data_IF_713719321201
#
_entry.id   IF_713719321201
#
_cell.length_a   1.000
_cell.length_b   1.000
_cell.length_c   1.000
_cell.angle_alpha   90.00
_cell.angle_beta   90.00
_cell.angle_gamma   90.00
#
_symmetry.space_group_name_H-M   'P 1'
#
loop_
_entity.id
_entity.type
_entity.pdbx_description
1 polymer ?
#
# COMPACT_ATOMS: atom_id res chain seq x y z
N UNK A 1 -2.18 -46.42 17.45
CA UNK A 1 -2.33 -45.25 16.53
C UNK A 1 -3.52 -44.46 17.30
N UNK A 2 -2.45 -43.45 17.80
CA UNK A 2 -3.81 -42.17 17.77
C UNK A 2 -2.61 -40.45 17.59
N UNK A 3 -2.91 -39.85 16.36
CA UNK A 3 -2.50 -38.74 16.08
C UNK A 3 -2.56 -38.23 16.91
N UNK A 4 -1.96 -37.21 17.43
CA UNK A 4 -2.51 -35.90 18.58
C UNK A 4 -1.93 -34.98 17.40
N UNK A 5 -2.53 -34.31 17.03
CA UNK A 5 -2.50 -32.60 15.78
C UNK A 5 -2.54 -32.21 16.70
N UNK A 6 -1.36 -31.49 17.26
CA UNK A 6 -0.73 -30.51 18.22
C UNK A 6 -0.30 -29.27 17.19
N UNK A 7 -1.57 -28.00 17.62
CA UNK A 7 -1.63 -26.94 16.85
C UNK A 7 -0.02 -26.45 17.39
N UNK A 8 0.56 -25.88 16.22
CA UNK A 8 1.66 -25.38 16.50
C UNK A 8 2.66 -24.29 15.46
N UNK A 9 1.73 -23.35 15.47
CA UNK A 9 2.03 -21.95 13.93
C UNK A 9 3.41 -21.42 15.40
N UNK A 10 4.63 -21.63 14.89
CA UNK A 10 5.80 -20.94 15.17
C UNK A 10 4.95 -19.67 15.50
N UNK A 11 5.88 -19.38 16.83
CA UNK A 11 5.79 -17.91 17.37
C UNK A 11 6.51 -17.29 16.62
N UNK A 12 6.37 -15.83 16.46
CA UNK A 12 6.66 -14.59 15.50
C UNK A 12 7.54 -14.30 14.11
N UNK A 13 6.55 -14.37 13.37
CA UNK A 13 6.82 -13.10 12.23
C UNK A 13 6.82 -11.74 12.68
N UNK A 14 8.35 -11.41 13.29
CA UNK A 14 8.95 -10.20 13.73
C UNK A 14 8.03 -8.64 12.40
N UNK A 15 8.06 -9.33 11.54
CA UNK A 15 7.34 -8.02 10.37
C UNK A 15 5.31 -7.87 10.19
N UNK A 16 4.93 -8.98 10.86
CA UNK A 16 3.61 -8.16 11.21
C UNK A 16 3.45 -7.01 11.90
N UNK A 17 3.36 -6.01 11.44
CA UNK A 17 2.46 -4.96 12.04
C UNK A 17 1.04 -4.85 12.07
N UNK A 18 0.73 -4.91 12.48
CA UNK A 18 -0.67 -4.50 12.49
C UNK A 18 -1.17 -3.48 11.41
N UNK A 19 -1.23 -3.50 10.17
CA UNK A 19 -1.94 -2.05 9.68
C UNK A 19 -3.03 -1.80 10.39
N UNK A 20 -3.09 -0.25 10.55
CA UNK A 20 -3.84 0.19 11.56
C UNK A 20 -5.12 0.41 10.47
N UNK A 21 -6.35 0.15 10.40
CA UNK A 21 -7.52 0.06 10.19
C UNK A 21 -8.63 1.25 11.02
N UNK A 22 -8.93 2.08 10.24
CA UNK A 22 -10.28 2.93 11.38
C UNK A 22 -11.50 2.35 10.64
N UNK A 23 -12.10 2.60 11.56
CA UNK A 23 -13.42 2.03 11.69
C UNK A 23 -14.21 3.22 11.16
N UNK A 24 -15.13 3.17 10.20
CA UNK A 24 -15.54 4.28 9.49
C UNK A 24 -17.09 3.93 9.66
N UNK A 25 -18.18 4.85 10.54
CA UNK A 25 -19.59 4.58 10.57
C UNK A 25 -20.14 4.28 9.26
N UNK A 26 -19.82 5.00 7.91
CA UNK A 26 -20.27 5.03 6.63
C UNK A 26 -19.88 4.89 6.04
N UNK A 27 -19.85 4.57 5.04
CA UNK A 27 -19.01 3.98 3.80
C UNK A 27 -18.51 5.04 2.20
N UNK A 28 -19.73 6.28 2.89
CA UNK A 28 -18.97 7.45 2.05
C UNK A 28 -18.02 7.56 3.26
N UNK A 29 -17.84 7.88 4.46
CA UNK A 29 -16.82 8.21 4.77
C UNK A 29 -15.52 7.38 4.56
N UNK A 30 -15.74 6.51 4.78
CA UNK A 30 -14.62 5.56 3.91
C UNK A 30 -13.79 5.78 2.78
N UNK A 31 -14.56 6.37 1.81
CA UNK A 31 -14.46 6.23 0.39
C UNK A 31 -13.92 7.71 0.41
N UNK A 32 -14.04 8.80 1.19
CA UNK A 32 -13.74 10.13 1.22
C UNK A 32 -12.08 10.18 1.89
N UNK A 33 -11.63 9.19 2.69
CA UNK A 33 -10.81 9.09 3.59
C UNK A 33 -9.68 8.69 2.43
N UNK A 34 -10.27 7.54 1.69
CA UNK A 34 -9.72 6.46 0.75
C UNK A 34 -9.15 7.56 -0.15
N UNK A 35 -10.47 8.43 -0.71
CA UNK A 35 -9.76 9.25 -2.06
C UNK A 35 -8.54 10.38 -1.71
N UNK A 36 -8.88 11.37 -0.71
CA UNK A 36 -7.74 11.92 0.48
C UNK A 36 -6.67 11.51 0.16
N UNK A 37 -6.40 10.18 0.84
CA UNK A 37 -5.17 9.56 0.88
C UNK A 37 -4.46 9.28 -0.35
N UNK A 38 -5.14 8.81 -1.77
CA UNK A 38 -4.86 8.39 -2.95
C UNK A 38 -4.59 9.52 -3.52
N UNK A 39 -5.38 10.64 -3.44
CA UNK A 39 -4.97 11.83 -4.20
C UNK A 39 -3.46 12.77 -3.45
N UNK A 40 -3.49 12.50 -2.29
CA UNK A 40 -1.98 13.11 -1.86
C UNK A 40 -1.14 11.97 -2.48
N UNK A 41 -1.24 11.09 -2.10
CA UNK A 41 -0.02 9.93 -2.84
C UNK A 41 0.09 10.18 -4.40
N UNK A 42 -1.06 10.72 -5.03
CA UNK A 42 -0.81 10.65 -6.37
C UNK A 42 0.53 12.37 -6.91
N UNK A 43 -0.08 13.17 -6.20
CA UNK A 43 0.72 14.29 -6.09
C UNK A 43 1.78 14.38 -6.10
N UNK A 44 2.36 13.35 -4.65
CA UNK A 44 3.46 13.46 -4.79
C UNK A 44 4.57 12.99 -5.54
N UNK A 45 3.93 11.12 -6.36
CA UNK A 45 4.24 10.76 -7.16
C UNK A 45 4.28 11.46 -8.21
N UNK A 46 3.64 12.55 -9.08
CA UNK A 46 3.61 13.45 -10.15
C UNK A 46 4.53 14.35 -10.09
N UNK A 47 4.61 14.50 -8.62
CA UNK A 47 5.58 15.90 -8.39
C UNK A 47 7.62 15.01 -8.43
N UNK A 48 7.53 13.50 -7.79
CA UNK A 48 8.60 12.86 -8.21
C UNK A 48 9.17 12.65 -9.77
N UNK A 49 7.89 12.35 -10.38
CA UNK A 49 8.30 11.95 -11.88
C UNK A 49 8.78 13.63 -12.41
N UNK A 50 7.78 14.58 -12.46
CA UNK A 50 8.21 15.89 -12.89
C UNK A 50 9.41 16.61 -12.30
N UNK A 51 10.24 16.29 -11.23
CA UNK A 51 11.71 16.30 -10.98
C UNK A 51 12.86 15.49 -11.63
N UNK A 52 12.58 14.42 -12.18
CA UNK A 52 13.30 13.58 -12.88
C UNK A 52 13.17 13.92 -14.62
N UNK A 53 12.11 14.40 -14.89
CA UNK A 53 11.24 14.36 -15.91
C UNK A 53 10.67 14.98 -16.24
N UNK A 54 11.17 16.87 -16.50
CA UNK A 54 9.93 17.89 -16.64
C UNK A 54 9.17 17.85 -17.90
N UNK A 55 9.79 17.63 -18.91
CA UNK A 55 8.92 17.20 -20.14
C UNK A 55 8.15 16.29 -20.65
N UNK A 56 8.06 14.97 -19.51
CA UNK A 56 7.44 13.83 -19.27
C UNK A 56 8.09 13.19 -21.18
N UNK A 57 9.07 13.17 -21.08
CA UNK A 57 9.90 12.68 -22.34
C UNK A 57 9.68 10.93 -21.94
N UNK A 58 8.83 10.21 -23.22
CA UNK A 58 8.53 8.98 -22.89
C UNK A 58 10.30 8.73 -23.04
N UNK A 59 10.92 7.84 -21.58
CA UNK A 59 12.29 7.14 -21.84
C UNK A 59 12.23 5.70 -22.31
N UNK A 60 11.08 5.06 -22.71
CA UNK A 60 10.54 3.65 -23.13
C UNK A 60 11.75 3.68 -24.57
N UNK A 61 11.98 4.59 -25.10
CA UNK A 61 13.02 4.33 -26.10
C UNK A 61 14.42 4.22 -25.69
N UNK A 62 14.73 4.90 -24.60
CA UNK A 62 16.31 5.19 -24.20
C UNK A 62 16.63 3.59 -23.40
N UNK A 63 15.66 2.78 -22.95
CA UNK A 63 15.75 1.53 -22.46
C UNK A 63 16.20 0.46 -23.00
N UNK A 64 16.31 0.13 -24.36
CA UNK A 64 16.25 -0.68 -25.62
C UNK A 64 17.42 -0.83 -26.00
#
# INVERSE_FOLDING_TARGET
>A
MAGTWRRGIPRQRPWAFPARYEVHESMESAIGREKVLKEWKRRWKIGLIEAGNPYWRDLYPDIL
#
